data_IF_586437040004
#
_entry.id   IF_586437040004
#
_cell.length_a   1.000
_cell.length_b   1.000
_cell.length_c   1.000
_cell.angle_alpha   90.00
_cell.angle_beta   90.00
_cell.angle_gamma   90.00
#
_symmetry.space_group_name_H-M   'P 1'
#
loop_
_entity.id
_entity.type
_entity.pdbx_description
1 polymer ?
#
# COMPACT_ATOMS: atom_id res chain seq x y z
N UNK A 1 7.08 5.65 -18.04
CA UNK A 1 6.05 4.97 -17.39
C UNK A 1 6.36 4.96 -15.67
N UNK A 2 5.18 5.05 -14.99
CA UNK A 2 5.15 5.26 -13.44
C UNK A 2 6.08 4.41 -12.76
N UNK A 3 5.64 3.51 -12.62
CA UNK A 3 7.20 2.72 -12.35
C UNK A 3 8.76 2.24 -12.88
N UNK A 4 8.89 3.23 -13.74
CA UNK A 4 10.34 3.24 -14.20
C UNK A 4 10.98 4.62 -13.33
N UNK A 5 10.24 5.28 -12.35
CA UNK A 5 10.28 6.49 -11.15
C UNK A 5 10.56 6.11 -10.08
N UNK A 6 9.57 4.92 -9.81
CA UNK A 6 9.46 4.07 -8.02
C UNK A 6 11.20 3.63 -8.06
N UNK A 7 11.34 3.58 -6.29
CA UNK A 7 12.65 2.49 -6.24
C UNK A 7 12.51 1.23 -6.37
N UNK A 8 13.04 0.80 -6.31
CA UNK A 8 13.73 -0.56 -6.75
C UNK A 8 13.35 -1.45 -6.22
N UNK A 9 13.07 -1.67 -4.87
CA UNK A 9 12.27 -2.47 -4.10
C UNK A 9 10.95 -2.40 -3.98
N UNK A 10 10.09 -0.84 -4.35
CA UNK A 10 8.69 -0.80 -4.52
C UNK A 10 8.33 -1.33 -5.83
N UNK A 11 9.19 -1.20 -6.83
CA UNK A 11 8.74 -1.67 -7.93
C UNK A 11 9.18 -3.00 -8.24
N UNK A 12 10.02 -4.03 -7.69
CA UNK A 12 10.17 -5.42 -7.58
C UNK A 12 8.77 -6.07 -6.69
N UNK A 13 8.80 -5.69 -6.27
CA UNK A 13 7.50 -6.14 -5.60
C UNK A 13 5.83 -6.13 -6.61
N UNK A 14 6.05 -4.69 -6.90
CA UNK A 14 4.53 -4.78 -7.87
C UNK A 14 4.95 -5.69 -9.06
N UNK A 15 6.28 -6.05 -9.52
CA UNK A 15 6.27 -6.48 -10.66
C UNK A 15 6.18 -8.27 -10.03
N UNK A 16 6.64 -8.41 -8.57
CA UNK A 16 6.28 -10.06 -8.34
C UNK A 16 4.86 -10.39 -8.29
N UNK A 17 4.35 -9.59 -7.37
CA UNK A 17 2.58 -9.20 -7.88
C UNK A 17 2.19 -9.94 -8.86
N UNK A 18 2.30 -8.85 -10.01
CA UNK A 18 2.08 -9.19 -11.18
C UNK A 18 2.60 -10.43 -12.12
N UNK A 19 3.46 -10.86 -11.42
CA UNK A 19 3.95 -12.38 -11.85
C UNK A 19 3.13 -13.55 -10.87
N UNK A 20 2.57 -12.85 -10.01
CA UNK A 20 1.63 -14.30 -8.89
C UNK A 20 0.31 -14.04 -9.56
N UNK A 21 -0.06 -13.16 -9.91
CA UNK A 21 -1.59 -13.06 -10.59
C UNK A 21 -1.64 -13.48 -12.21
N UNK A 22 -0.72 -13.40 -12.58
CA UNK A 22 -0.40 -13.67 -14.19
C UNK A 22 -1.35 -12.71 -15.04
N UNK A 23 -1.11 -11.06 -14.54
CA UNK A 23 -1.44 -9.86 -14.61
C UNK A 23 -0.64 -9.13 -15.34
N UNK A 24 -1.23 -8.16 -16.34
CA UNK A 24 -0.03 -7.28 -16.44
C UNK A 24 0.05 -6.02 -15.51
N UNK A 25 1.47 -5.47 -15.65
CA UNK A 25 1.82 -4.76 -14.50
C UNK A 25 1.11 -3.56 -14.70
N UNK A 26 0.99 -2.93 -16.06
CA UNK A 26 -0.13 -2.12 -15.97
C UNK A 26 -1.35 -2.08 -15.05
N UNK A 27 -2.15 -3.03 -15.33
CA UNK A 27 -3.50 -3.54 -14.31
C UNK A 27 -3.29 -3.88 -12.95
N UNK A 28 -2.21 -4.10 -12.30
CA UNK A 28 -1.83 -3.92 -11.44
C UNK A 28 -1.82 -2.79 -10.55
N UNK A 29 -0.94 -1.91 -11.37
CA UNK A 29 -0.87 -0.42 -10.85
C UNK A 29 -2.38 0.02 -11.22
N UNK A 30 -3.17 -0.28 -11.86
CA UNK A 30 -4.47 0.65 -12.32
C UNK A 30 -5.68 0.41 -11.26
N UNK A 31 -5.41 -0.89 -10.68
CA UNK A 31 -5.97 -1.43 -9.58
C UNK A 31 -6.16 -1.07 -8.14
N UNK A 32 -4.29 -1.07 -8.29
CA UNK A 32 -4.15 -0.09 -6.82
C UNK A 32 -4.65 1.26 -6.78
N UNK A 33 -4.18 2.35 -7.78
CA UNK A 33 -4.52 3.01 -7.83
C UNK A 33 -6.38 3.43 -8.03
N UNK A 34 -6.99 3.02 -8.40
CA UNK A 34 -8.40 2.63 -8.08
C UNK A 34 -8.98 2.39 -6.78
N UNK A 35 -8.50 1.27 -6.20
CA UNK A 35 -8.87 1.26 -4.76
C UNK A 35 -8.10 2.35 -3.68
N UNK A 36 -7.27 3.14 -3.92
CA UNK A 36 -6.27 4.05 -3.25
C UNK A 36 -7.77 5.61 -3.70
N UNK A 37 -8.47 5.48 -4.82
CA UNK A 37 -9.00 6.97 -4.78
C UNK A 37 -10.69 6.25 -5.05
N UNK A 38 -10.91 5.03 -4.45
CA UNK A 38 -12.53 4.38 -3.49
C UNK A 38 -12.51 5.41 -2.29
N UNK A 39 -13.16 6.13 -2.03
CA UNK A 39 -13.79 6.89 -0.68
C UNK A 39 -14.32 6.52 0.23
N UNK A 40 -14.44 4.81 0.13
CA UNK A 40 -14.99 3.54 1.08
C UNK A 40 -13.62 3.19 1.10
N UNK A 41 -12.32 3.08 0.56
CA UNK A 41 -11.42 1.85 0.78
C UNK A 41 -10.45 2.34 2.00
N UNK A 42 -9.88 1.15 2.68
CA UNK A 42 -9.38 1.42 4.05
C UNK A 42 -8.18 1.86 3.60
N UNK A 43 -7.50 2.64 4.32
CA UNK A 43 -6.21 3.04 4.21
C UNK A 43 -5.00 3.01 5.49
N UNK A 44 -4.18 3.05 5.53
CA UNK A 44 -3.45 3.12 6.77
C UNK A 44 -3.49 3.83 7.59
N UNK A 45 -4.42 5.24 7.25
CA UNK A 45 -4.86 6.31 8.21
C UNK A 45 -5.98 6.06 8.91
N UNK A 46 -6.69 5.09 8.26
CA UNK A 46 -8.43 4.43 8.96
C UNK A 46 -8.13 3.75 10.31
N UNK A 47 -6.82 2.72 10.01
CA UNK A 47 -5.89 2.20 11.57
C UNK A 47 -5.69 2.86 12.63
N UNK A 48 -5.92 4.08 12.43
CA UNK A 48 -5.53 5.25 13.68
C UNK A 48 -3.88 4.62 14.26
N UNK A 49 -2.91 4.29 13.15
CA UNK A 49 -1.98 3.57 13.73
C UNK A 49 -1.30 4.76 14.98
N UNK A 50 -0.65 4.08 16.25
CA UNK A 50 0.09 4.94 16.82
C UNK A 50 1.48 5.18 16.36
N UNK A 51 1.97 5.98 15.88
CA UNK A 51 2.97 6.18 15.09
C UNK A 51 3.29 7.42 16.30
N UNK A 52 4.55 7.10 16.68
CA UNK A 52 5.04 7.61 17.65
C UNK A 52 4.70 8.02 19.66
N UNK A 53 3.76 7.20 19.64
CA UNK A 53 3.61 6.75 20.94
C UNK A 53 5.02 6.22 21.54
N UNK A 54 5.49 6.36 22.49
CA UNK A 54 6.65 5.36 23.45
C UNK A 54 5.76 4.42 23.57
N UNK A 55 6.23 3.39 23.83
CA UNK A 55 6.29 1.91 24.40
C UNK A 55 6.01 2.19 25.69
N UNK A 56 4.63 3.22 26.51
CA UNK A 56 4.80 3.00 28.11
C UNK A 56 3.43 3.61 28.49
N UNK A 57 2.19 3.61 27.87
CA UNK A 57 0.84 3.76 28.76
C UNK A 57 -0.03 2.89 28.38
N UNK A 58 0.04 2.02 29.10
CA UNK A 58 -1.13 1.04 29.97
C UNK A 58 -2.46 1.60 30.28
N UNK A 59 -3.47 1.93 28.93
CA UNK A 59 -4.73 3.02 29.58
C UNK A 59 -5.54 1.74 30.44
N UNK A 60 -5.15 1.89 31.68
CA UNK A 60 -6.11 1.78 32.83
C UNK A 60 -7.46 2.74 32.36
N UNK A 61 -8.58 1.76 31.43
CA UNK A 61 -10.05 2.47 31.70
C UNK A 61 -10.41 0.82 31.29
#
# INVERSE_FOLDING_TARGET
MLLAVLPDHIRDAYLNHAKQLDYSIEMVLEMALADFLDPDSLTFTDCKPQIGLPLNEEQNA
#
